data_IF_370815620542
#
_entry.id   IF_370815620542
#
_cell.length_a   1.000
_cell.length_b   1.000
_cell.length_c   1.000
_cell.angle_alpha   90.00
_cell.angle_beta   90.00
_cell.angle_gamma   90.00
#
_symmetry.space_group_name_H-M   'P 1'
#
loop_
_entity.id
_entity.type
_entity.pdbx_description
1 polymer ?
#
# COMPACT_ATOMS: atom_id res chain seq x y z
N UNK A 1 -2.11 24.30 -6.96
CA UNK A 1 -2.62 23.94 -6.39
C UNK A 1 -3.61 22.95 -7.18
N UNK A 2 -3.55 21.55 -7.32
CA UNK A 2 -3.81 20.33 -7.60
C UNK A 2 -5.03 20.26 -8.50
N UNK A 3 -5.85 20.12 -9.64
CA UNK A 3 -6.57 20.22 -10.28
C UNK A 3 -7.39 18.66 -9.73
N UNK A 4 -7.72 18.62 -9.22
CA UNK A 4 -8.61 16.99 -8.52
C UNK A 4 -9.98 16.69 -9.95
N UNK A 5 -10.28 17.87 -10.34
CA UNK A 5 -11.59 17.83 -11.56
C UNK A 5 -10.41 16.74 -12.76
N UNK A 6 -9.42 17.49 -12.87
CA UNK A 6 -8.44 16.96 -14.22
C UNK A 6 -7.93 15.63 -13.61
N UNK A 7 -8.28 15.42 -12.93
CA UNK A 7 -7.37 13.85 -12.07
C UNK A 7 -8.87 12.87 -11.93
N UNK A 8 -9.24 12.90 -11.80
CA UNK A 8 -10.70 12.50 -11.59
C UNK A 8 -11.32 11.69 -13.39
N UNK A 9 -11.10 12.94 -14.49
CA UNK A 9 -11.36 12.49 -15.88
C UNK A 9 -10.17 11.97 -16.15
N UNK A 10 -9.06 11.59 -15.66
CA UNK A 10 -7.82 10.43 -16.26
C UNK A 10 -8.38 9.16 -15.60
N UNK A 11 -9.51 8.74 -14.89
CA UNK A 11 -9.94 7.67 -14.31
C UNK A 11 -10.87 6.55 -15.62
N UNK A 12 -11.42 5.53 -15.65
CA UNK A 12 -12.70 4.96 -16.08
C UNK A 12 -13.32 4.54 -14.61
N UNK A 13 -14.57 5.49 -14.55
CA UNK A 13 -15.46 5.24 -13.59
C UNK A 13 -16.62 4.98 -14.27
N UNK A 14 -17.09 3.90 -13.92
CA UNK A 14 -18.46 3.14 -14.50
C UNK A 14 -19.89 4.32 -13.57
N UNK A 15 -20.42 4.38 -14.79
CA UNK A 15 -21.61 5.33 -14.72
C UNK A 15 -22.79 4.64 -13.25
N UNK A 16 -23.06 5.70 -12.45
CA UNK A 16 -23.91 5.52 -11.62
C UNK A 16 -22.98 4.76 -10.57
N UNK A 17 -21.82 4.47 -10.09
CA UNK A 17 -21.09 4.25 -9.11
C UNK A 17 -20.18 5.07 -7.94
N UNK A 18 -20.38 4.82 -7.11
CA UNK A 18 -19.69 5.90 -6.14
C UNK A 18 -18.25 4.77 -5.60
N UNK A 19 -17.55 4.64 -5.98
CA UNK A 19 -16.38 3.69 -6.07
C UNK A 19 -15.15 4.44 -4.84
N UNK A 20 -15.91 3.67 -3.57
CA UNK A 20 -14.67 4.21 -2.18
C UNK A 20 -13.74 2.78 -1.88
N UNK A 21 -13.22 2.22 -2.72
CA UNK A 21 -12.70 0.71 -2.11
C UNK A 21 -11.39 0.88 -2.52
N UNK A 22 -10.62 2.04 -3.14
CA UNK A 22 -9.14 2.48 -3.38
C UNK A 22 -8.13 2.10 -2.75
N UNK A 23 -8.39 2.05 -1.53
CA UNK A 23 -8.06 0.95 -0.42
C UNK A 23 -7.92 -0.72 -0.45
N UNK A 24 -7.90 -1.10 -1.87
CA UNK A 24 -8.64 -2.30 -1.48
C UNK A 24 -7.33 -2.73 -3.02
N UNK A 25 -8.16 -1.68 -4.13
CA UNK A 25 -7.43 -1.87 -5.37
C UNK A 25 -8.19 -0.56 -6.02
N UNK A 26 -7.25 0.44 -7.02
CA UNK A 26 -7.70 1.20 -7.69
C UNK A 26 -8.23 1.44 -9.16
N UNK A 27 -8.88 2.28 -9.38
CA UNK A 27 -9.69 2.06 -10.55
C UNK A 27 -8.78 2.34 -11.62
N UNK A 28 -8.75 2.11 -12.58
CA UNK A 28 -8.00 1.92 -13.60
C UNK A 28 -7.71 3.19 -14.36
N UNK A 29 -6.91 3.56 -14.31
CA UNK A 29 -6.69 5.06 -15.14
C UNK A 29 -6.66 4.61 -17.10
N UNK A 30 -7.16 5.67 -17.54
CA UNK A 30 -7.61 5.78 -18.96
C UNK A 30 -5.89 5.15 -19.82
N UNK A 31 -5.15 5.94 -19.38
CA UNK A 31 -3.45 6.08 -20.53
C UNK A 31 -3.31 4.24 -19.87
N UNK A 32 -4.15 3.74 -19.11
CA UNK A 32 -2.90 2.27 -18.92
C UNK A 32 -4.06 1.04 -19.98
N UNK A 33 -4.83 1.17 -20.43
CA UNK A 33 -5.17 0.61 -21.61
C UNK A 33 -4.02 0.56 -22.82
N UNK A 34 -4.58 1.64 -23.31
CA UNK A 34 -3.67 1.77 -24.19
C UNK A 34 -2.32 1.85 -24.40
N UNK A 35 -2.16 1.55 -23.27
CA UNK A 35 -0.07 1.35 -22.90
C UNK A 35 -0.08 -0.46 -23.10
N UNK A 36 -1.34 -0.90 -22.29
CA UNK A 36 -1.33 -2.53 -22.55
C UNK A 36 -1.68 -3.38 -23.99
N UNK A 37 -2.25 -2.69 -24.52
CA UNK A 37 -1.97 -2.98 -25.63
C UNK A 37 -0.84 -2.90 -26.38
N UNK A 38 -0.31 -1.48 -26.51
CA UNK A 38 0.86 -1.29 -27.21
C UNK A 38 2.22 -2.18 -26.40
N UNK A 39 2.03 -2.87 -25.31
CA UNK A 39 3.26 -3.40 -24.88
C UNK A 39 3.04 -4.90 -25.72
N UNK A 40 1.79 -5.46 -25.60
CA UNK A 40 1.33 -6.70 -26.11
C UNK A 40 1.54 -6.67 -27.74
N UNK A 41 1.04 -5.76 -28.74
CA UNK A 41 1.02 -5.88 -29.98
C UNK A 41 2.43 -5.03 -31.10
N UNK A 42 2.98 -4.38 -30.09
CA UNK A 42 4.13 -3.94 -30.62
C UNK A 42 5.43 -4.33 -29.63
N UNK A 43 5.54 -4.11 -28.60
CA UNK A 43 7.27 -4.32 -28.02
C UNK A 43 7.56 -5.83 -27.88
N UNK A 44 6.14 -6.37 -27.43
CA UNK A 44 6.11 -8.37 -27.28
C UNK A 44 5.98 -9.26 -28.87
N UNK A 45 5.12 -8.72 -29.29
CA UNK A 45 4.81 -9.60 -30.80
C UNK A 45 5.73 -8.80 -31.78
N UNK A 46 6.04 -7.82 -31.47
CA UNK A 46 7.51 -7.55 -32.45
C UNK A 46 8.62 -7.56 -32.27
N UNK A 47 9.24 -7.55 -31.17
CA UNK A 47 10.72 -7.10 -30.67
C UNK A 47 10.93 -8.38 -29.83
N UNK A 48 9.83 -8.98 -29.29
CA UNK A 48 10.34 -10.45 -29.12
C UNK A 48 11.39 -10.01 -27.70
N UNK A 49 12.66 -11.04 -27.66
CA UNK A 49 13.79 -11.03 -26.66
C UNK A 49 14.41 -9.72 -26.91
N UNK A 50 14.41 -9.29 -27.69
CA UNK A 50 14.95 -7.48 -28.43
C UNK A 50 14.53 -6.01 -27.85
N UNK A 51 13.27 -6.24 -26.68
CA UNK A 51 12.68 -5.55 -26.12
C UNK A 51 13.10 -5.15 -24.85
N UNK A 52 13.88 -6.12 -24.33
CA UNK A 52 14.88 -5.82 -23.27
C UNK A 52 16.05 -4.86 -23.57
N UNK A 53 16.03 -4.36 -24.50
CA UNK A 53 16.88 -3.18 -24.80
C UNK A 53 16.04 -2.10 -25.23
N UNK A 54 15.66 -2.52 -26.38
CA UNK A 54 14.55 -1.65 -27.36
C UNK A 54 13.50 -0.78 -26.54
N UNK A 55 12.80 -1.66 -25.92
CA UNK A 55 11.82 -1.47 -24.88
C UNK A 55 12.10 -0.80 -23.61
N UNK A 56 13.34 -0.99 -22.99
CA UNK A 56 13.60 -0.69 -21.65
C UNK A 56 13.25 -1.38 -20.42
N UNK A 57 12.81 -2.76 -20.98
CA UNK A 57 12.36 -3.54 -19.84
C UNK A 57 12.72 -3.84 -18.90
N UNK A 58 14.42 -3.62 -19.44
CA UNK A 58 15.88 -4.07 -18.49
C UNK A 58 15.92 -3.03 -17.24
N UNK A 59 16.03 -1.57 -17.41
CA UNK A 59 15.57 -0.60 -16.88
C UNK A 59 14.46 -0.23 -16.17
N UNK A 60 13.13 -0.74 -16.53
CA UNK A 60 12.07 -0.11 -16.24
C UNK A 60 11.58 -0.67 -14.54
N UNK A 61 12.03 -1.60 -14.18
CA UNK A 61 11.83 -1.48 -12.46
C UNK A 61 12.29 -0.27 -11.63
N UNK A 62 13.35 0.11 -12.06
CA UNK A 62 14.08 1.10 -11.37
C UNK A 62 13.73 2.95 -11.65
N UNK A 63 13.30 2.98 -13.35
CA UNK A 63 12.17 3.89 -13.42
C UNK A 63 10.90 4.28 -13.18
N UNK A 64 9.87 2.96 -13.43
CA UNK A 64 9.07 3.02 -12.33
C UNK A 64 9.15 3.40 -10.51
N UNK A 65 10.20 2.70 -10.15
CA UNK A 65 10.81 2.65 -8.90
C UNK A 65 11.11 4.25 -8.49
N UNK A 66 11.70 5.10 -9.30
CA UNK A 66 11.93 6.60 -9.53
C UNK A 66 11.27 7.67 -9.25
N UNK A 67 9.62 7.24 -10.08
CA UNK A 67 8.79 7.55 -9.95
C UNK A 67 7.43 7.65 -8.53
N UNK A 68 7.94 6.40 -8.30
CA UNK A 68 7.13 6.07 -6.65
C UNK A 68 7.67 6.62 -5.83
N UNK A 69 9.41 6.62 -5.92
CA UNK A 69 10.34 7.61 -5.21
C UNK A 69 9.83 9.08 -4.32
N UNK A 70 9.66 9.94 -5.36
CA UNK A 70 9.02 11.37 -4.98
C UNK A 70 7.21 10.77 -4.14
N UNK A 71 6.74 10.19 -4.30
CA UNK A 71 5.34 10.08 -3.30
C UNK A 71 5.52 9.19 -2.14
N UNK A 72 6.50 8.79 -1.56
CA UNK A 72 6.82 8.40 -0.29
C UNK A 72 8.47 8.93 0.04
N UNK A 73 8.81 10.47 -0.91
CA UNK A 73 9.47 11.08 0.19
C UNK A 73 10.71 10.07 0.08
N UNK A 74 11.29 9.68 -1.43
CA UNK A 74 12.67 8.92 -1.30
C UNK A 74 13.39 9.61 -2.41
N UNK A 75 14.09 9.55 -2.47
CA UNK A 75 15.56 10.04 -3.65
C UNK A 75 15.30 8.98 -5.20
N UNK A 76 15.57 9.73 -6.03
CA UNK A 76 16.16 8.45 -7.35
C UNK A 76 17.16 7.61 -7.08
N UNK A 77 16.90 6.25 -7.83
CA UNK A 77 17.55 5.50 -7.39
C UNK A 77 17.68 4.43 -6.04
N UNK A 78 16.74 4.86 -5.27
CA UNK A 78 16.52 4.26 -3.82
C UNK A 78 15.43 3.52 -3.76
N UNK A 79 14.74 3.65 -4.98
CA UNK A 79 13.31 2.34 -4.96
C UNK A 79 13.04 1.31 -6.56
N UNK A 80 13.28 0.10 -6.06
CA UNK A 80 13.03 -0.81 -6.96
C UNK A 80 11.76 -1.52 -6.95
N UNK A 81 10.99 -2.00 -8.13
CA UNK A 81 9.57 -2.40 -8.63
C UNK A 81 10.34 -4.15 -8.49
N UNK A 82 9.23 -4.71 -8.15
CA UNK A 82 8.90 -6.04 -8.57
C UNK A 82 8.82 -7.09 -7.14
N UNK A 83 8.22 -8.14 -8.08
CA UNK A 83 7.25 -9.34 -7.02
C UNK A 83 6.37 -9.16 -6.53
N UNK A 84 5.47 -9.54 -5.26
CA UNK A 84 4.68 -9.26 -4.61
C UNK A 84 4.92 -8.67 -3.70
N UNK A 85 4.19 -8.05 -2.47
CA UNK A 85 4.24 -7.57 -1.32
C UNK A 85 5.14 -8.29 -0.05
N UNK A 86 4.44 -9.21 0.01
CA UNK A 86 5.41 -10.14 1.08
C UNK A 86 6.65 -10.58 0.92
N UNK A 87 6.89 -10.82 -0.80
CA UNK A 87 8.44 -10.96 -0.97
C UNK A 87 9.23 -9.67 -0.76
N UNK A 88 8.70 -8.54 -1.05
CA UNK A 88 9.30 -7.13 -0.28
C UNK A 88 9.34 -7.28 1.00
N UNK A 89 8.31 -7.25 1.94
CA UNK A 89 8.52 -7.77 3.25
C UNK A 89 9.62 -8.53 3.95
N UNK A 90 9.50 -10.10 3.11
CA UNK A 90 11.03 -11.18 3.20
C UNK A 90 12.03 -10.26 3.03
N UNK A 91 11.99 -9.53 1.79
CA UNK A 91 13.75 -8.89 1.86
C UNK A 91 13.51 -7.69 2.48
N UNK A 92 12.71 -7.26 3.25
CA UNK A 92 13.37 -6.07 3.91
C UNK A 92 13.82 -6.52 4.98
N UNK A 93 12.87 -7.08 5.70
CA UNK A 93 12.65 -7.68 7.25
C UNK A 93 13.94 -8.44 7.59
N UNK A 94 14.11 -9.46 6.30
CA UNK A 94 15.99 -10.82 6.55
C UNK A 94 16.90 -9.48 5.91
N UNK A 95 17.03 -8.85 5.32
CA UNK A 95 18.25 -8.02 5.40
C UNK A 95 18.00 -6.78 6.46
N UNK A 96 16.72 -6.57 6.89
CA UNK A 96 17.42 -5.31 8.45
C UNK A 96 17.77 -6.43 9.88
N UNK A 97 17.18 -7.65 10.35
CA UNK A 97 17.95 -8.71 10.57
C UNK A 97 19.17 -8.87 10.62
N UNK A 98 19.38 -8.73 9.31
CA UNK A 98 20.94 -9.44 9.17
C UNK A 98 21.98 -8.33 9.25
N UNK A 99 21.67 -7.11 9.53
CA UNK A 99 22.49 -6.33 10.20
C UNK A 99 21.94 -5.60 11.36
N UNK A 100 21.46 -6.75 12.58
CA UNK A 100 21.81 -6.57 13.44
C UNK A 100 21.88 -7.93 14.42
N UNK A 101 22.77 -8.82 14.04
CA UNK A 101 23.06 -10.54 14.60
C UNK A 101 22.90 -10.46 15.98
N UNK A 102 23.38 -9.88 16.31
CA UNK A 102 23.53 -9.80 18.29
C UNK A 102 21.75 -9.40 18.76
N UNK A 103 20.95 -9.26 18.15
CA UNK A 103 19.57 -8.78 18.81
C UNK A 103 18.77 -10.09 17.79
N UNK A 104 17.39 -10.51 18.59
CA UNK A 104 16.56 -11.63 17.89
C UNK A 104 14.93 -11.26 17.49
N UNK A 105 14.81 -9.86 18.11
CA UNK A 105 13.41 -9.45 18.04
C UNK A 105 12.99 -8.68 16.68
N UNK A 106 12.11 -9.34 16.23
CA UNK A 106 10.86 -8.50 15.45
C UNK A 106 9.84 -8.26 16.06
N UNK A 107 9.77 -6.80 15.58
CA UNK A 107 8.41 -6.06 16.67
C UNK A 107 7.47 -5.45 15.59
N UNK A 108 6.13 -6.50 15.59
CA UNK A 108 5.17 -5.66 15.27
C UNK A 108 3.58 -5.59 15.84
N UNK A 109 2.51 -5.08 15.71
CA UNK A 109 1.21 -5.16 16.09
C UNK A 109 0.62 -6.28 15.67
N UNK A 110 -0.67 -6.17 16.36
CA UNK A 110 -1.93 -7.12 16.07
C UNK A 110 -3.22 -6.18 14.82
N UNK A 111 -2.36 -4.80 14.10
CA UNK A 111 -3.11 -4.06 13.54
C UNK A 111 -2.92 -4.35 12.18
N UNK A 112 -1.54 -4.91 12.15
CA UNK A 112 -0.62 -5.24 11.01
C UNK A 112 -1.35 -6.09 9.51
N UNK A 113 -1.16 -5.72 8.51
CA UNK A 113 -1.88 -6.94 8.09
C UNK A 113 -1.23 -8.55 7.95
N UNK A 114 -2.47 -9.52 8.09
CA UNK A 114 -1.74 -10.64 8.35
C UNK A 114 -0.88 -11.47 7.57
N UNK A 115 -0.83 -10.87 6.00
CA UNK A 115 0.26 -11.26 5.93
C UNK A 115 1.71 -11.34 5.72
N UNK A 116 1.93 -10.57 6.30
CA UNK A 116 3.31 -9.46 6.73
C UNK A 116 3.47 -10.42 8.24
N UNK A 117 2.30 -10.20 9.28
CA UNK A 117 2.66 -11.24 10.44
C UNK A 117 3.23 -12.88 9.75
N UNK A 118 2.71 -13.23 8.90
CA UNK A 118 2.80 -14.64 8.51
C UNK A 118 4.17 -14.62 7.56
N UNK A 119 4.60 -13.73 6.62
CA UNK A 119 5.74 -13.78 6.33
C UNK A 119 7.04 -13.59 7.89
N UNK A 120 6.64 -12.35 8.48
CA UNK A 120 7.75 -12.61 9.68
C UNK A 120 7.96 -13.72 10.76
N UNK A 121 6.99 -14.12 10.66
CA UNK A 121 6.66 -15.16 11.66
C UNK A 121 8.17 -16.63 11.00
N UNK A 122 7.45 -16.95 9.87
CA UNK A 122 8.07 -17.65 8.76
C UNK A 122 9.96 -17.34 9.08
N UNK A 123 10.14 -16.35 8.39
CA UNK A 123 11.19 -15.77 9.12
C UNK A 123 11.96 -15.89 10.02
N UNK A 124 11.47 -15.03 11.18
CA UNK A 124 11.58 -15.69 12.39
C UNK A 124 12.21 -17.15 12.68
N UNK A 125 11.26 -17.92 12.67
CA UNK A 125 11.59 -19.57 12.39
C UNK A 125 12.66 -20.29 11.66
N UNK A 126 13.29 -19.41 10.48
CA UNK A 126 14.00 -19.48 9.51
C UNK A 126 15.38 -18.96 10.07
N UNK A 127 15.41 -17.81 10.39
CA UNK A 127 17.03 -17.49 11.44
C UNK A 127 17.34 -17.62 13.18
N UNK A 128 16.43 -18.15 13.75
CA UNK A 128 16.12 -18.29 14.89
C UNK A 128 15.82 -16.55 15.68
N UNK A 129 14.93 -16.47 15.41
CA UNK A 129 14.66 -15.21 16.02
C UNK A 129 13.07 -15.17 16.30
N UNK A 130 12.32 -14.04 16.86
CA UNK A 130 11.31 -14.08 17.61
C UNK A 130 10.33 -12.89 17.05
N UNK A 131 9.24 -13.21 16.65
CA UNK A 131 8.09 -12.60 16.59
C UNK A 131 7.73 -12.19 17.93
N UNK A 132 7.97 -10.70 18.11
CA UNK A 132 7.13 -10.31 18.59
C UNK A 132 5.66 -9.64 18.44
N UNK A 133 4.39 -9.83 18.94
CA UNK A 133 3.19 -9.01 18.44
C UNK A 133 2.63 -8.61 19.44
N UNK A 134 2.23 -6.93 19.73
CA UNK A 134 1.74 -6.29 20.53
C UNK A 134 0.54 -5.48 20.30
N UNK A 135 -0.46 -5.07 21.03
CA UNK A 135 -1.71 -3.92 20.58
C UNK A 135 -0.73 -2.88 19.82
N UNK A 136 -1.17 -2.23 18.68
CA UNK A 136 -1.06 -0.89 18.38
C UNK A 136 -0.91 -0.20 19.17
N UNK A 137 -1.30 0.31 20.31
CA UNK A 137 -1.34 1.15 21.34
C UNK A 137 0.02 1.05 22.46
N UNK A 138 0.42 -0.33 22.31
CA UNK A 138 1.63 -1.04 22.79
C UNK A 138 2.80 -1.00 22.34
N UNK A 139 2.85 -0.34 21.23
CA UNK A 139 4.49 -0.36 20.62
C UNK A 139 5.13 0.13 20.91
N UNK A 140 4.98 1.80 21.42
CA UNK A 140 5.86 2.22 22.04
C UNK A 140 6.45 1.67 22.95
N UNK A 141 6.18 1.21 23.95
CA UNK A 141 6.16 0.57 24.90
C UNK A 141 7.42 -0.81 25.05
N UNK A 142 6.60 -1.46 24.11
CA UNK A 142 7.61 -2.66 23.29
C UNK A 142 8.91 -2.95 22.79
N UNK A 143 9.47 -1.00 22.58
CA UNK A 143 10.86 -1.23 21.84
C UNK A 143 11.80 -0.95 23.03
N UNK A 144 12.53 -1.95 23.01
CA UNK A 144 13.47 -2.16 23.76
C UNK A 144 15.20 -2.34 23.66
N UNK A 145 16.32 -2.90 24.32
CA UNK A 145 17.47 -3.46 24.07
C UNK A 145 17.56 -4.21 22.84
N UNK A 146 16.82 -5.71 22.99
CA UNK A 146 16.55 -6.84 22.24
C UNK A 146 15.86 -6.73 20.94
N UNK A 147 15.62 -5.61 20.81
CA UNK A 147 14.78 -5.05 19.34
C UNK A 147 15.80 -5.02 18.03
N UNK A 148 15.62 -5.76 17.40
CA UNK A 148 16.42 -6.14 15.94
C UNK A 148 15.64 -5.45 14.84
N UNK A 149 14.03 -5.64 14.84
CA UNK A 149 13.34 -4.79 13.57
C UNK A 149 12.33 -4.78 14.31
N UNK A 150 12.07 -3.14 14.33
CA UNK A 150 10.40 -2.78 13.87
C UNK A 150 9.62 -2.72 12.42
N UNK A 151 8.74 -3.85 12.66
CA UNK A 151 7.92 -3.84 11.50
C UNK A 151 6.76 -3.58 11.86
N UNK A 152 6.58 -2.76 10.99
CA UNK A 152 5.05 -1.77 11.46
C UNK A 152 4.29 -1.60 9.50
N UNK A 153 2.84 -1.46 9.77
CA UNK A 153 1.98 -1.29 8.69
C UNK A 153 1.73 0.36 9.19
N UNK A 154 2.67 1.49 8.51
CA UNK A 154 2.51 2.73 8.42
C UNK A 154 0.60 2.99 9.46
N UNK A 155 -0.05 2.96 8.00
CA UNK A 155 -1.49 2.52 8.28
C UNK A 155 -2.18 1.54 8.42
N UNK A 156 -3.23 1.14 9.74
CA UNK A 156 -3.71 -0.25 9.86
C UNK A 156 -4.73 -0.07 8.47
N UNK A 157 -5.21 -1.70 8.34
CA UNK A 157 -5.68 -1.95 7.08
C UNK A 157 -7.48 -1.90 7.45
N UNK A 158 -7.51 -1.72 8.81
CA UNK A 158 -8.88 -1.97 9.49
C UNK A 158 -9.65 -0.95 9.73
N UNK A 159 -8.87 -0.01 10.55
CA UNK A 159 -9.29 0.85 11.40
C UNK A 159 -8.84 2.10 10.21
N UNK A 160 -7.84 2.20 9.71
CA UNK A 160 -7.36 3.19 9.32
C UNK A 160 -6.14 4.31 9.99
N UNK A 161 -6.16 3.80 11.57
CA UNK A 161 -5.07 4.74 12.31
C UNK A 161 -3.85 4.42 11.48
N UNK A 162 -3.15 5.57 12.01
CA UNK A 162 -1.75 6.01 11.34
C UNK A 162 -1.00 5.72 12.44
N UNK A 163 0.13 5.34 12.73
CA UNK A 163 1.66 4.75 13.43
C UNK A 163 2.12 6.44 12.76
N UNK A 164 2.73 7.20 14.09
CA UNK A 164 3.94 8.84 13.81
C UNK A 164 4.82 7.12 13.52
N UNK A 165 5.12 7.75 12.05
CA UNK A 165 6.86 7.16 11.75
C UNK A 165 8.00 7.45 12.27
N UNK A 166 8.22 9.42 12.10
CA UNK A 166 9.03 9.81 12.94
C UNK A 166 9.47 9.21 14.33
N UNK A 167 7.75 9.51 14.72
CA UNK A 167 8.25 9.36 16.55
C UNK A 167 8.93 7.73 16.84
N UNK A 168 8.62 6.67 16.22
CA UNK A 168 8.99 5.83 15.98
C UNK A 168 10.19 5.01 15.73
N UNK A 169 10.45 5.58 14.31
CA UNK A 169 11.66 5.25 13.93
C UNK A 169 12.74 5.66 14.55
N UNK A 170 12.60 7.13 15.17
CA UNK A 170 13.56 7.63 16.25
C UNK A 170 13.59 6.58 17.65
N UNK A 171 12.87 6.36 18.24
CA UNK A 171 12.76 6.10 19.30
C UNK A 171 13.75 4.35 19.24
N UNK A 172 13.39 3.41 17.56
CA UNK A 172 13.56 2.64 17.32
C UNK A 172 15.25 2.57 17.03
N UNK A 173 15.82 3.58 16.88
CA UNK A 173 16.60 4.20 16.52
C UNK A 173 17.96 4.11 17.47
N UNK A 174 17.05 5.00 18.58
CA UNK A 174 17.54 4.87 20.45
C UNK A 174 17.89 3.34 21.28
N UNK A 175 16.88 2.70 20.66
CA UNK A 175 17.18 1.51 21.21
C UNK A 175 18.23 0.68 19.72
N UNK A 176 18.58 1.07 19.28
CA UNK A 176 19.77 0.29 18.39
C UNK A 176 18.78 -0.80 17.43
N UNK A 177 17.91 -0.27 16.84
CA UNK A 177 17.04 -1.42 15.82
C UNK A 177 17.44 -0.73 14.62
N UNK A 178 16.36 -1.40 13.61
CA UNK A 178 16.04 -0.77 12.18
C UNK A 178 14.45 -0.92 12.02
N UNK A 179 14.04 -0.36 11.44
CA UNK A 179 13.00 -0.07 10.73
C UNK A 179 12.21 -0.64 9.45
N UNK A 180 11.57 -1.53 9.54
CA UNK A 180 10.38 -1.67 7.96
C UNK A 180 9.42 -1.44 7.94
N UNK A 181 8.79 -0.44 7.47
CA UNK A 181 7.69 0.17 7.16
C UNK A 181 6.64 -0.36 6.01
N UNK A 182 5.76 -0.80 6.07
CA UNK A 182 4.85 -0.80 5.38
C UNK A 182 3.63 0.31 4.84
N UNK A 183 3.89 0.64 3.29
CA UNK A 183 2.86 1.56 2.96
C UNK A 183 2.27 1.13 1.91
N UNK A 184 1.38 0.02 2.09
CA UNK A 184 0.35 -0.58 1.29
C UNK A 184 -1.10 0.41 1.48
N UNK A 185 -1.35 1.01 2.50
CA UNK A 185 -2.16 2.01 2.35
C UNK A 185 -2.06 2.94 2.76
N UNK A 186 -0.57 4.08 2.46
CA UNK A 186 -0.09 4.92 3.26
C UNK A 186 0.11 5.72 0.96
N UNK A 187 0.96 5.09 0.87
CA UNK A 187 1.89 5.66 -0.71
C UNK A 187 0.62 5.94 -1.30
N UNK A 188 0.48 7.12 -2.12
CA UNK A 188 -0.67 7.61 -2.51
C UNK A 188 -1.83 7.97 -1.84
N UNK A 189 -2.22 7.96 -0.35
CA UNK A 189 -2.74 8.18 -0.15
C UNK A 189 -2.86 9.54 1.43
N UNK A 190 -1.67 9.31 2.09
CA UNK A 190 -0.84 10.07 2.93
C UNK A 190 0.29 10.75 2.47
N UNK A 191 0.87 11.71 3.05
CA UNK A 191 1.90 12.52 2.92
C UNK A 191 3.52 11.55 3.66
N UNK A 192 3.57 10.75 2.77
CA UNK A 192 4.92 9.86 3.10
C UNK A 192 6.42 10.60 3.30
N UNK A 193 6.70 10.67 4.39
CA UNK A 193 8.23 11.38 3.79
C UNK A 193 9.40 10.08 4.65
N UNK A 194 9.87 9.29 3.84
CA UNK A 194 10.90 7.93 4.69
C UNK A 194 12.28 9.01 4.70
N UNK A 195 12.66 9.80 4.15
CA UNK A 195 13.96 10.36 4.64
C UNK A 195 13.60 11.53 5.57
N UNK A 196 12.07 12.20 5.74
CA UNK A 196 12.28 12.63 6.58
C UNK A 196 12.26 12.47 8.56
N UNK A 197 11.49 11.15 7.95
CA UNK A 197 11.50 10.21 9.51
C UNK A 197 12.68 9.41 9.12
N UNK A 198 13.87 9.27 8.82
CA UNK A 198 14.94 8.84 8.87
C UNK A 198 14.40 7.22 8.82
N UNK A 199 13.28 6.92 8.06
CA UNK A 199 13.48 5.11 8.20
C UNK A 199 14.87 4.38 7.40
N UNK A 200 14.45 3.11 7.52
CA UNK A 200 15.81 2.06 7.18
C UNK A 200 15.15 1.76 5.69
N UNK A 201 14.15 0.77 6.05
CA UNK A 201 13.19 -0.19 4.92
C UNK A 201 11.88 0.78 4.71
N UNK A 202 11.39 0.47 3.67
CA UNK A 202 9.76 0.63 3.23
C UNK A 202 9.66 -0.28 2.23
N UNK A 203 8.39 -1.05 2.28
CA UNK A 203 7.59 -1.55 1.26
C UNK A 203 6.62 -0.84 0.58
N UNK A 204 5.79 -1.78 -0.34
CA UNK A 204 4.46 -1.25 -0.62
C UNK A 204 3.89 -1.80 -1.85
N UNK A 205 2.58 -2.05 -1.98
CA UNK A 205 2.18 -2.53 -3.17
C UNK A 205 1.49 -1.32 -4.03
N UNK A 206 1.20 -1.70 -5.38
CA UNK A 206 1.21 -0.49 -5.85
C UNK A 206 -0.24 -0.67 -6.84
N UNK A 207 -1.20 -2.06 -6.58
CA UNK A 207 -2.01 -1.30 -6.98
C UNK A 207 -4.05 -1.26 -6.39
N UNK A 208 -3.52 -0.84 -5.02
CA UNK A 208 -4.73 0.11 -4.06
C UNK A 208 -4.37 1.74 -4.96
N UNK A 209 -4.36 2.91 -3.68
CA UNK A 209 -4.42 3.90 -3.90
C UNK A 209 -3.25 4.28 -5.08
N UNK A 210 -2.31 3.49 -5.90
CA UNK A 210 -1.43 4.22 -6.80
C UNK A 210 -1.94 3.93 -8.27
N UNK A 211 -2.95 3.20 -8.09
CA UNK A 211 -3.84 2.46 -9.69
C UNK A 211 -2.99 1.45 -10.19
N UNK A 212 -2.13 0.84 -10.10
CA UNK A 212 -1.18 0.26 -11.15
C UNK A 212 -1.98 -1.21 -11.68
N UNK A 213 -3.15 -1.27 -10.57
CA UNK A 213 -4.12 -2.52 -11.63
C UNK A 213 -3.79 -4.11 -10.62
N UNK A 214 -4.99 -4.79 -11.18
CA UNK A 214 -4.44 -5.95 -10.10
C UNK A 214 -3.56 -7.09 -10.35
N UNK A 215 -2.69 -7.28 -9.31
CA UNK A 215 -1.84 -8.17 -9.38
C UNK A 215 -0.37 -7.00 -9.70
N UNK A 216 -0.44 -5.55 -9.79
CA UNK A 216 0.33 -4.99 -10.37
C UNK A 216 1.69 -5.03 -8.88
N UNK A 217 2.92 -5.21 -9.44
CA UNK A 217 4.21 -5.26 -8.82
C UNK A 217 4.54 -4.23 -7.10
N UNK A 218 5.12 -4.82 -6.45
CA UNK A 218 5.51 -3.95 -5.49
C UNK A 218 6.61 -3.28 -5.68
N UNK A 219 6.84 -2.70 -4.65
CA UNK A 219 8.07 -1.67 -4.08
C UNK A 219 9.24 -1.92 -2.86
N UNK A 220 9.91 -2.09 -2.94
CA UNK A 220 10.97 -2.08 -1.69
C UNK A 220 11.55 -0.11 -2.26
N UNK A 221 11.72 0.06 -0.93
CA UNK A 221 13.15 1.08 -0.94
C UNK A 221 13.93 1.67 0.60
N UNK A 222 15.05 1.22 -0.09
CA UNK A 222 16.27 1.00 1.31
C UNK A 222 16.66 2.26 1.65
N UNK A 223 16.60 3.21 2.68
CA UNK A 223 17.53 4.29 2.95
C UNK A 223 19.16 3.98 2.54
N UNK A 224 19.54 5.04 1.95
CA UNK A 224 21.29 5.35 0.92
C UNK A 224 22.01 4.48 2.00
N UNK A 225 21.79 4.74 3.26
CA UNK A 225 23.12 4.57 4.09
C UNK A 225 23.31 3.08 4.38
N UNK A 226 21.99 2.13 3.92
CA UNK A 226 22.10 0.54 3.87
C UNK A 226 21.99 0.33 2.96
N UNK A 227 21.95 0.99 1.68
CA UNK A 227 21.73 -0.25 -0.14
C UNK A 227 22.99 -0.41 0.05
N UNK A 228 24.53 -0.58 0.34
CA UNK A 228 25.67 -1.50 0.12
C UNK A 228 25.49 -2.74 1.30
N UNK A 229 25.38 -2.28 2.32
CA UNK A 229 25.23 -3.39 3.52
C UNK A 229 23.97 -4.29 3.59
N UNK A 230 22.67 -3.82 3.34
CA UNK A 230 21.79 -4.68 2.85
C UNK A 230 21.96 -5.89 2.14
N UNK A 231 21.42 -7.22 2.68
CA UNK A 231 21.97 -8.58 2.23
C UNK A 231 20.61 -8.91 2.21
N UNK A 232 19.34 -9.59 1.81
CA UNK A 232 18.50 -9.85 1.70
C UNK A 232 19.19 -11.57 1.41
N UNK A 233 18.10 -12.36 2.25
CA UNK A 233 18.75 -14.19 2.20
C UNK A 233 18.02 -14.23 0.77
N UNK A 234 16.95 -13.16 0.35
CA UNK A 234 16.54 -14.18 -0.90
C UNK A 234 17.30 -13.16 -1.96
N UNK A 235 18.40 -13.54 -2.31
CA UNK A 235 18.98 -13.29 -3.23
C UNK A 235 18.15 -13.74 -4.66
N UNK A 236 18.55 -13.14 -6.29
CA UNK A 236 17.98 -13.29 -7.42
C UNK A 236 19.11 -12.80 -8.63
N UNK A 237 18.75 -13.41 -9.75
CA UNK A 237 19.96 -13.23 -10.61
C UNK A 237 19.88 -11.88 -11.17
N UNK A 238 18.80 -11.11 -11.09
CA UNK A 238 18.72 -9.81 -11.74
C UNK A 238 18.83 -8.82 -10.32
N UNK A 239 19.46 -9.30 -9.37
CA UNK A 239 20.24 -8.60 -8.07
C UNK A 239 21.34 -8.65 -8.20
N UNK A 240 22.40 -9.50 -9.30
CA UNK A 240 23.26 -9.62 -9.45
C UNK A 240 24.31 -8.58 -9.87
N UNK A 241 25.34 -8.10 -9.41
CA UNK A 241 26.30 -7.45 -9.83
C UNK A 241 26.25 -7.18 -11.72
N UNK A 242 26.65 -8.43 -12.12
CA UNK A 242 26.26 -8.71 -13.84
C UNK A 242 25.89 -10.20 -14.18
N UNK A 243 24.35 -9.17 -14.16
CA UNK A 243 23.41 -10.75 -14.14
C UNK A 243 23.13 -11.39 -15.27
N UNK A 244 24.00 -11.37 -16.68
CA UNK A 244 24.13 -11.51 -17.64
C UNK A 244 25.45 -12.35 -17.95
N UNK A 245 26.60 -12.49 -17.14
CA UNK A 245 27.43 -13.71 -16.66
C UNK A 245 26.82 -14.67 -16.57
N UNK A 246 26.07 -14.84 -15.90
CA UNK A 246 25.66 -16.25 -15.37
C UNK A 246 26.85 -16.61 -14.75
N UNK A 247 27.54 -16.00 -13.49
CA UNK A 247 28.34 -16.79 -12.62
C UNK A 247 27.69 -17.35 -11.31
N UNK A 248 27.84 -18.30 -11.35
CA UNK A 248 27.35 -19.44 -10.34
C UNK A 248 27.35 -18.89 -8.96
N UNK A 249 28.13 -17.80 -8.91
CA UNK A 249 28.65 -17.15 -7.21
C UNK A 249 27.72 -15.91 -7.26
N UNK A 250 27.24 -15.46 -6.40
CA UNK A 250 25.90 -14.26 -6.07
C UNK A 250 27.25 -13.39 -5.66
N UNK A 251 27.06 -12.49 -6.43
CA UNK A 251 27.93 -11.15 -5.65
C UNK A 251 27.23 -9.71 -5.68
N UNK A 252 26.32 -9.08 -5.05
CA UNK A 252 25.13 -8.34 -4.95
C UNK A 252 25.47 -7.38 -5.83
N UNK A 253 24.53 -6.64 -6.75
CA UNK A 253 24.67 -5.23 -7.79
C UNK A 253 24.84 -4.30 -6.47
N UNK A 254 25.34 -3.08 -6.96
CA UNK A 254 25.43 -2.22 -6.32
C UNK A 254 24.10 -1.35 -5.36
N UNK A 255 23.49 -0.66 -4.62
CA UNK A 255 22.72 0.13 -4.33
C UNK A 255 21.44 -0.86 -4.08
N UNK A 256 20.14 -0.50 -4.72
CA UNK A 256 18.83 -1.00 -4.42
C UNK A 256 18.30 -1.96 -5.45
N UNK A 257 19.44 -2.06 -6.59
CA UNK A 257 19.36 -2.92 -7.57
C UNK A 257 19.88 -4.10 -7.27
N UNK A 258 20.08 -4.66 -6.06
CA UNK A 258 20.35 -5.83 -5.46
C UNK A 258 19.05 -6.40 -4.41
N UNK A 259 18.18 -5.37 -4.31
CA UNK A 259 16.77 -6.16 -4.12
C UNK A 259 15.59 -6.49 -5.14
N UNK A 260 16.37 -6.64 -6.49
CA UNK A 260 15.77 -7.27 -7.39
C UNK A 260 16.08 -9.31 -7.73
N UNK A 261 14.86 -9.34 -7.80
CA UNK A 261 15.05 -11.25 -7.31
C UNK A 261 15.18 -11.65 -8.64
N UNK A 262 13.97 -11.58 -9.78
CA UNK A 262 14.24 -12.52 -11.29
C UNK A 262 13.75 -11.18 -12.13
N UNK A 263 13.11 -12.19 -13.26
CA UNK A 263 12.70 -11.47 -14.42
C UNK A 263 11.57 -10.42 -13.86
N UNK A 264 11.25 -9.22 -14.05
CA UNK A 264 10.33 -8.66 -13.47
C UNK A 264 9.20 -8.75 -14.44
N UNK A 265 8.09 -8.67 -14.09
CA UNK A 265 6.80 -9.01 -14.82
C UNK A 265 6.56 -7.24 -15.64
N UNK A 266 6.72 -7.65 -16.34
CA UNK A 266 7.13 -6.42 -17.51
C UNK A 266 5.66 -5.85 -17.71
N UNK A 267 4.41 -6.47 -18.16
CA UNK A 267 3.46 -6.26 -18.96
C UNK A 267 2.78 -5.34 -17.72
N UNK A 268 2.73 -5.78 -16.05
CA UNK A 268 1.71 -5.11 -15.33
C UNK A 268 3.00 -3.93 -14.63
N UNK A 269 4.43 -4.01 -15.43
CA UNK A 269 5.45 -2.75 -15.37
C UNK A 269 4.88 -1.86 -15.75
N UNK A 270 4.46 -1.87 -17.15
CA UNK A 270 4.18 -1.33 -18.24
C UNK A 270 3.07 -0.45 -17.89
N UNK A 271 1.83 -1.13 -17.40
CA UNK A 271 0.51 -0.88 -16.90
C UNK A 271 0.66 0.47 -15.81
N UNK A 272 1.74 0.01 -14.63
CA UNK A 272 1.84 0.53 -13.42
C UNK A 272 2.63 2.36 -14.29
N UNK A 273 3.18 2.33 -15.00
CA UNK A 273 4.13 2.70 -15.64
C UNK A 273 2.97 3.97 -15.99
N UNK A 274 2.21 3.79 -16.76
CA UNK A 274 1.39 4.67 -17.69
C UNK A 274 0.15 5.33 -16.65
N UNK A 275 -0.46 3.71 -14.97
CA UNK A 275 -0.72 4.46 -14.65
C UNK A 275 -0.62 6.11 -13.21
N UNK A 276 0.88 5.88 -13.47
CA UNK A 276 1.11 6.66 -12.45
C UNK A 276 1.26 7.94 -13.38
N UNK A 277 0.87 8.32 -14.77
CA UNK A 277 0.84 9.51 -15.21
C UNK A 277 -0.66 10.14 -14.59
N UNK A 278 -1.14 9.84 -13.69
CA UNK A 278 -1.88 10.78 -13.12
C UNK A 278 -1.75 11.28 -12.35
N UNK A 279 -0.26 11.03 -11.37
CA UNK A 279 0.47 11.84 -10.37
C UNK A 279 0.97 13.18 -11.23
N UNK A 280 1.17 12.94 -11.87
CA UNK A 280 1.75 14.50 -12.79
C UNK A 280 1.06 15.86 -12.21
N UNK A 281 2.47 16.52 -12.00
CA UNK A 281 1.20 17.69 -11.22
C UNK A 281 0.72 18.39 -10.05
N UNK A 282 0.55 16.93 -9.34
CA UNK A 282 0.02 16.44 -7.46
C UNK A 282 1.02 16.47 -7.17
N UNK A 283 0.46 17.62 -5.96
CA UNK A 283 1.10 18.17 -4.81
C UNK A 283 1.24 16.98 -3.77
N UNK A 284 1.46 16.15 -2.53
CA UNK A 284 0.92 15.11 -1.65
C UNK A 284 0.32 16.39 -0.77
N UNK A 285 0.82 17.77 -0.49
CA UNK A 285 0.21 18.27 0.40
C UNK A 285 -1.53 18.43 0.19
N UNK A 286 -1.75 19.17 -1.26
CA UNK A 286 -3.34 18.80 -1.82
C UNK A 286 -3.78 18.02 -1.71
N UNK A 287 -3.27 16.62 -2.09
CA UNK A 287 -3.58 14.78 -1.39
C UNK A 287 -4.25 15.33 -0.40
N UNK A 288 -3.23 15.04 0.90
CA UNK A 288 -3.89 15.08 1.73
C UNK A 288 -4.65 15.85 2.18
N UNK A 289 -4.43 17.18 2.61
CA UNK A 289 -5.86 18.05 2.48
C UNK A 289 -7.39 17.56 2.21
N UNK A 290 -7.55 17.68 1.07
CA UNK A 290 -8.37 16.59 -0.02
C UNK A 290 -9.05 15.62 1.03
N UNK A 291 -8.09 14.51 1.27
CA UNK A 291 -8.31 12.97 1.89
C UNK A 291 -8.74 13.39 2.93
N UNK A 292 -8.21 14.05 4.10
CA UNK A 292 -9.03 14.70 5.41
C UNK A 292 -10.15 15.58 5.10
N UNK A 293 -10.73 16.20 3.90
CA UNK A 293 -11.84 17.14 3.86
C UNK A 293 -12.63 15.73 3.61
N UNK A 294 -12.75 15.30 2.31
CA UNK A 294 -13.32 14.15 2.58
C UNK A 294 -13.64 13.14 3.45
N UNK A 295 -12.80 12.42 4.12
CA UNK A 295 -12.70 11.97 5.41
C UNK A 295 -13.70 12.27 6.59
N UNK A 296 -13.60 13.79 6.75
CA UNK A 296 -14.62 14.56 7.92
C UNK A 296 -15.73 14.17 7.42
N UNK A 297 -16.04 15.10 6.00
CA UNK A 297 -17.27 15.13 5.47
C UNK A 297 -17.98 13.83 5.80
N UNK A 298 -17.66 12.93 5.34
CA UNK A 298 -18.08 11.27 5.31
C UNK A 298 -18.33 10.74 6.88
N UNK A 299 -17.51 11.22 7.73
CA UNK A 299 -17.58 11.00 9.31
C UNK A 299 -19.07 11.98 9.70
N UNK A 300 -18.86 13.37 9.80
CA UNK A 300 -19.85 14.12 9.91
C UNK A 300 -20.84 13.48 9.78
N UNK A 301 -21.37 13.49 7.76
CA UNK A 301 -22.68 12.81 7.62
C UNK A 301 -23.58 11.40 8.21
N UNK A 302 -22.24 11.00 8.36
CA UNK A 302 -22.40 8.87 8.39
C UNK A 302 -23.61 9.45 10.10
N UNK A 303 -22.54 10.06 10.82
CA UNK A 303 -22.85 10.27 12.47
C UNK A 303 -23.94 11.10 12.68
N UNK A 304 -24.32 12.29 11.71
CA UNK A 304 -25.75 13.05 11.87
C UNK A 304 -26.45 12.14 11.34
N UNK A 305 -26.51 11.28 10.32
CA UNK A 305 -27.39 10.50 9.43
C UNK A 305 -28.32 8.72 9.84
N UNK A 306 -26.73 8.33 10.44
CA UNK A 306 -26.87 6.87 10.52
C UNK A 306 -26.56 6.78 12.00
N UNK A 307 -27.57 6.64 13.23
CA UNK A 307 -27.52 6.26 14.26
C UNK A 307 -26.70 4.57 14.80
N UNK A 308 -27.17 3.85 14.34
CA UNK A 308 -27.08 2.60 14.21
C UNK A 308 -25.06 2.15 13.96
N UNK A 309 -24.52 3.23 13.55
CA UNK A 309 -22.99 2.89 13.19
C UNK A 309 -22.67 3.88 14.36
N UNK A 310 -20.90 2.58 14.89
CA UNK A 310 -20.44 3.12 15.74
C UNK A 310 -18.79 3.81 14.85
N UNK A 311 -18.67 4.79 15.01
CA UNK A 311 -17.23 5.34 14.31
C UNK A 311 -15.93 3.84 15.01
N UNK A 312 -15.15 3.46 13.72
CA UNK A 312 -13.81 2.22 14.31
C UNK A 312 -12.80 3.10 13.96
N UNK A 313 -12.49 4.14 12.79
CA UNK A 313 -11.45 4.54 12.98
C UNK A 313 -11.31 5.96 13.40
N UNK A 314 -10.17 6.54 14.11
CA UNK A 314 -9.54 7.57 14.75
C UNK A 314 -10.10 8.66 14.45
N UNK A 315 -10.78 9.93 15.12
CA UNK A 315 -11.34 11.01 14.75
C UNK A 315 -10.41 11.98 14.43
N UNK A 316 -9.11 12.13 14.75
CA UNK A 316 -8.38 12.78 14.90
C UNK A 316 -7.79 12.71 13.51
N UNK A 317 -7.82 13.53 12.69
CA UNK A 317 -7.37 13.18 11.08
C UNK A 317 -5.77 13.15 11.05
N UNK A 318 -4.98 13.40 11.61
CA UNK A 318 -3.56 13.57 12.10
C UNK A 318 -3.25 12.08 12.61
N UNK A 319 -3.92 11.10 12.96
CA UNK A 319 -3.97 9.78 13.28
C UNK A 319 -4.74 9.05 12.79
N UNK A 320 -4.97 9.40 11.35
CA UNK A 320 -5.74 8.52 10.30
C UNK A 320 -5.75 8.24 9.24
N UNK A 321 -5.30 7.44 8.27
CA UNK A 321 -4.92 7.69 6.87
C UNK A 321 -6.33 8.19 5.92
N UNK A 322 -6.31 7.43 4.72
CA UNK A 322 -7.65 8.13 3.53
C UNK A 322 -8.70 7.14 3.48
N UNK A 323 -9.08 6.27 4.74
CA UNK A 323 -9.87 5.17 4.80
C UNK A 323 -10.57 5.48 6.39
N UNK A 324 -11.82 5.52 6.04
CA UNK A 324 -12.63 5.45 7.40
C UNK A 324 -13.45 3.87 7.34
N UNK A 325 -13.68 3.63 8.87
CA UNK A 325 -14.25 2.52 9.44
C UNK A 325 -15.35 2.84 9.90
N UNK A 326 -16.85 1.91 10.00
CA UNK A 326 -17.78 2.24 10.89
C UNK A 326 -17.88 0.40 11.45
N UNK A 327 -18.25 0.27 12.32
CA UNK A 327 -19.06 -0.96 13.07
C UNK A 327 -20.70 -1.20 12.52
N UNK A 328 -21.03 -2.26 12.97
CA UNK A 328 -22.43 -2.65 12.20
C UNK A 328 -22.73 -4.10 12.45
N UNK A 329 -23.50 -4.59 13.55
CA UNK A 329 -23.43 -6.14 13.73
C UNK A 329 -24.17 -7.17 12.94
N UNK A 330 -24.54 -6.26 11.26
CA UNK A 330 -24.94 -6.73 10.00
C UNK A 330 -23.57 -6.26 9.18
N UNK A 331 -22.70 -6.05 9.79
CA UNK A 331 -21.79 -5.23 8.45
C UNK A 331 -21.80 -5.62 6.98
N UNK A 332 -21.18 -6.97 7.26
CA UNK A 332 -21.53 -7.71 5.52
C UNK A 332 -22.87 -7.27 4.50
N UNK A 333 -23.75 -7.89 5.65
CA UNK A 333 -25.40 -7.50 4.97
C UNK A 333 -25.92 -5.99 4.31
N UNK A 334 -24.86 -5.60 5.44
CA UNK A 334 -25.21 -3.50 4.79
C UNK A 334 -24.52 -3.19 3.93
N UNK A 335 -23.20 -4.11 3.59
CA UNK A 335 -21.93 -3.38 2.51
C UNK A 335 -22.97 -4.30 1.15
N UNK A 336 -23.07 -5.21 1.04
CA UNK A 336 -23.99 -5.58 0.14
C UNK A 336 -24.54 -4.71 0.15
N UNK A 337 -25.49 -4.67 0.00
CA UNK A 337 -26.82 -3.27 -0.16
C UNK A 337 -26.31 -2.43 -0.33
N UNK A 338 -25.40 -1.46 0.21
CA UNK A 338 -24.90 -0.64 -1.03
C UNK A 338 -24.23 -1.03 -1.98
N UNK A 339 -23.36 -1.89 -1.91
CA UNK A 339 -22.60 -2.43 -3.42
C UNK A 339 -23.58 -2.38 -4.45
N UNK A 340 -25.25 -3.29 -4.48
CA UNK A 340 -26.16 -3.48 -4.64
C UNK A 340 -26.77 -2.00 -5.79
N UNK A 341 -26.58 -1.16 -5.07
CA UNK A 341 -26.93 0.30 -5.16
C UNK A 341 -25.77 1.15 -6.08
N UNK A 342 -25.06 0.61 -5.99
CA UNK A 342 -23.60 1.02 -6.62
C UNK A 342 -23.04 2.04 -5.82
N UNK A 343 -22.91 2.19 -4.65
CA UNK A 343 -21.84 2.53 -3.35
C UNK A 343 -20.64 0.99 -3.12
N UNK A 344 -19.58 1.73 -3.49
CA UNK A 344 -18.63 0.24 -3.39
C UNK A 344 -17.27 0.65 -2.16
N UNK A 345 -17.80 -0.08 -0.94
CA UNK A 345 -16.59 -0.12 -0.35
C UNK A 345 -16.67 -1.49 -0.13
N UNK A 346 -15.67 -1.87 1.20
CA UNK A 346 -15.34 -3.34 1.47
C UNK A 346 -16.00 -3.60 2.74
N UNK A 347 -16.00 -5.11 2.92
CA UNK A 347 -16.24 -5.27 4.60
C UNK A 347 -14.92 -6.07 5.47
N UNK A 348 -14.51 -5.71 6.66
CA UNK A 348 -14.12 -6.39 7.41
C UNK A 348 -14.08 -7.02 8.66
N UNK A 349 -14.24 -8.35 8.62
CA UNK A 349 -14.50 -9.00 9.77
C UNK A 349 -14.08 -8.61 11.07
N UNK A 350 -15.41 -8.63 12.12
CA UNK A 350 -15.92 -9.60 12.27
C UNK A 350 -17.69 -8.52 11.83
N UNK A 351 -17.79 -6.80 11.95
CA UNK A 351 -18.33 -6.15 11.91
C UNK A 351 -18.07 -4.86 10.93
N UNK A 352 -16.97 -4.71 10.65
CA UNK A 352 -16.79 -3.37 10.11
C UNK A 352 -16.92 -2.84 8.52
N UNK A 353 -17.48 -2.23 8.37
CA UNK A 353 -17.92 -1.55 7.03
C UNK A 353 -16.41 0.09 6.83
N UNK A 354 -15.80 -0.68 5.59
CA UNK A 354 -15.12 0.03 5.30
C UNK A 354 -14.97 0.81 3.81
N UNK A 355 -14.44 2.11 3.86
CA UNK A 355 -14.77 3.00 2.95
C UNK A 355 -13.45 4.27 2.70
N UNK A 356 -12.37 3.66 1.76
CA UNK A 356 -11.59 4.41 1.01
C UNK A 356 -11.84 5.53 -0.21
N UNK A 357 -10.99 6.43 0.50
CA UNK A 357 -10.93 8.01 0.11
C UNK A 357 -9.75 8.26 -1.32
N UNK A 358 -9.99 8.21 -2.22
CA UNK A 358 -8.90 8.57 -2.66
C UNK A 358 -9.01 9.76 -3.32
N UNK A 359 -8.13 11.09 -3.39
CA UNK A 359 -8.36 12.45 -3.73
C UNK A 359 -8.21 12.77 -5.46
N UNK A 360 -7.27 11.37 -5.98
CA UNK A 360 -7.32 12.26 -7.62
C UNK A 360 -8.77 11.64 -8.51
N UNK A 361 -9.70 11.05 -7.05
CA UNK A 361 -10.85 10.32 -8.60
C UNK A 361 -12.63 10.36 -7.18
N UNK A 362 -12.22 10.58 -5.61
CA UNK A 362 -13.43 10.76 -5.27
C UNK A 362 -13.45 12.46 -5.10
N UNK A 363 -14.88 12.94 -5.09
CA UNK A 363 -15.42 14.16 -4.84
C UNK A 363 -16.93 14.75 -3.19
N UNK A 364 -16.99 15.47 -3.32
CA UNK A 364 -18.01 15.66 -1.92
C UNK A 364 -18.88 15.08 -2.87
N UNK A 365 -20.09 14.71 -3.85
CA UNK A 365 -20.84 14.36 -4.35
C UNK A 365 -20.51 12.94 -4.36
N UNK A 366 -19.66 12.03 -4.15
CA UNK A 366 -19.59 10.84 -3.42
C UNK A 366 -19.81 10.75 -1.99
N UNK A 367 -19.20 11.53 -1.54
CA UNK A 367 -19.44 11.52 -0.38
C UNK A 367 -21.00 11.74 0.18
N UNK A 368 -21.40 12.83 -0.46
CA UNK A 368 -23.25 12.99 0.13
C UNK A 368 -24.01 11.18 -0.45
N UNK A 369 -23.61 11.07 -2.08
CA UNK A 369 -24.57 10.26 -1.98
C UNK A 369 -24.03 8.48 -1.32
N UNK A 370 -22.38 8.77 -1.00
CA UNK A 370 -22.42 7.31 0.10
C UNK A 370 -23.38 7.37 1.30
N UNK A 371 -23.31 8.50 2.05
CA UNK A 371 -24.17 8.83 3.56
C UNK A 371 -25.36 8.60 3.19
N UNK A 372 -25.93 9.56 2.06
CA UNK A 372 -27.35 9.13 1.67
C UNK A 372 -27.87 7.95 1.70
N UNK A 373 -27.23 6.83 0.68
CA UNK A 373 -27.72 5.74 0.48
C UNK A 373 -27.56 4.62 1.51
N UNK A 374 -26.56 5.07 2.84
CA UNK A 374 -26.06 4.39 3.83
C UNK A 374 -27.14 4.20 4.57
N UNK A 375 -27.84 5.87 4.88
CA UNK A 375 -28.84 5.87 6.03
C UNK A 375 -30.12 5.59 5.16
N UNK A 376 -30.61 5.46 3.98
CA UNK A 376 -31.72 4.79 3.75
C UNK A 376 -31.53 3.46 3.82
N UNK A 377 -30.39 2.85 3.75
CA UNK A 377 -30.58 1.15 3.87
C UNK A 377 -31.00 1.18 5.17
N UNK A 378 -29.97 1.70 6.13
CA UNK A 378 -29.88 0.91 7.48
C UNK A 378 -31.68 1.53 7.99
N UNK A 379 -32.17 2.62 7.71
CA UNK A 379 -33.72 3.30 8.43
C UNK A 379 -35.04 2.49 7.37
N UNK A 380 -34.65 1.90 6.14
CA UNK A 380 -35.47 0.92 5.42
C UNK A 380 -35.50 -0.65 5.85
N UNK A 381 -34.31 -0.85 6.59
CA UNK A 381 -33.46 -2.19 7.00
C UNK A 381 -33.52 -3.29 5.49
N UNK A 382 -33.33 -1.95 4.50
CA UNK A 382 -33.50 -2.88 3.01
C UNK A 382 -32.19 -3.95 3.01
N UNK A 383 -31.31 -4.04 3.24
CA UNK A 383 -30.36 -4.84 3.65
C UNK A 383 -30.32 -6.02 4.21
N UNK A 384 -31.54 -6.40 4.99
CA UNK A 384 -31.84 -7.18 5.99
C UNK A 384 -32.87 -8.19 4.99
N UNK A 385 -32.36 -8.68 3.27
CA UNK A 385 -32.31 -9.38 2.68
C UNK A 385 -31.92 -10.46 2.85
N UNK A 386 -32.52 -11.77 2.59
CA UNK A 386 -31.81 -13.33 2.48
C UNK A 386 -30.11 -13.12 1.39
N UNK A 387 -30.64 -12.64 0.22
CA UNK A 387 -29.50 -12.42 -0.82
C UNK A 387 -27.95 -12.00 -0.36
N UNK A 388 -28.56 -10.96 0.81
CA UNK A 388 -26.77 -10.21 1.47
C UNK A 388 -26.48 -10.91 2.45
N UNK A 389 -27.10 -11.65 2.90
CA UNK A 389 -26.74 -12.50 4.09
C UNK A 389 -25.83 -13.87 3.61
N UNK A 390 -25.51 -14.24 2.37
CA UNK A 390 -24.87 -15.22 1.71
C UNK A 390 -23.42 -14.79 1.12
N UNK A 391 -22.39 -15.12 1.95
CA UNK A 391 -21.09 -14.72 2.06
C UNK A 391 -20.15 -15.53 0.77
N UNK A 392 -20.09 -14.26 0.34
CA UNK A 392 -18.73 -14.52 -0.92
C UNK A 392 -17.28 -14.77 -1.03
N UNK A 393 -16.48 -15.26 -1.27
CA UNK A 393 -15.53 -15.70 -0.91
C UNK A 393 -14.43 -14.21 -0.79
N UNK A 394 -15.16 -13.85 -1.70
CA UNK A 394 -14.20 -11.84 -1.47
C UNK A 394 -15.28 -10.66 -1.39
N UNK A 395 -15.35 -9.49 -1.03
CA UNK A 395 -16.12 -8.44 -0.81
C UNK A 395 -17.21 -8.37 -1.73
#
# INVERSE_FOLDING_TARGET
MTDFAATRRAFHLPEGVTYLDGNSLGPMPLAATARAVRVLDEEWSQMLITGWNRAGWYVQPRKVGDRIARLIGAGPGEVVMGDTLSIKVFQAVSAARAMRPDRRVILSDSGNFPSDLYVAQGLARAVDAELRVVAPDEVDDAIGDDLAVLMLTEVDYRTGRRHDMQALTAKAHVSGALTVWDLAHSAGAVDVDLTGADADFAVGCTYKYLNGGPGSPAFIWTHPRHADAAQPILQGWMGHETPFAFDPNYRPAAGIERMRVGTPPVIALTVLDAALDVWEGVALADLRARSIELTQAFIAGVEADCPDVTLNSPRDPAMRGSQVGFRHPHGYAVMQALISEGVIGDFRAPDVLRFGFAPLYNDAADVDRAVATLARILRDESWNREQFHQQASVT
#
